data_IF_080755817902
#
_entry.id   IF_080755817902
#
_cell.length_a   1.000
_cell.length_b   1.000
_cell.length_c   1.000
_cell.angle_alpha   90.00
_cell.angle_beta   90.00
_cell.angle_gamma   90.00
#
_symmetry.space_group_name_H-M   'P 1'
#
loop_
_entity.id
_entity.type
_entity.pdbx_description
1 polymer ?
#
# COMPACT_ATOMS: atom_id res chain seq x y z
N UNK A 1 7.32 -11.30 15.82
CA UNK A 1 8.48 -11.66 16.22
C UNK A 1 9.64 -11.56 15.07
N UNK A 2 9.51 -11.18 13.92
CA UNK A 2 10.40 -11.63 12.83
C UNK A 2 11.10 -10.33 12.65
N UNK A 3 11.06 -8.88 13.30
CA UNK A 3 11.91 -8.22 12.99
C UNK A 3 12.39 -6.79 14.05
N UNK A 4 13.19 -7.82 14.89
CA UNK A 4 13.76 -7.28 15.92
C UNK A 4 15.51 -7.44 15.16
N UNK A 5 15.54 -6.65 14.10
CA UNK A 5 17.06 -7.08 13.55
C UNK A 5 17.78 -5.39 14.18
N UNK A 6 18.95 -6.22 14.65
CA UNK A 6 20.45 -4.95 15.57
C UNK A 6 20.34 -3.91 14.46
N UNK A 7 19.87 -2.66 15.26
CA UNK A 7 20.51 -1.42 14.72
C UNK A 7 21.67 -1.09 14.70
N UNK A 8 22.85 -1.57 13.59
CA UNK A 8 24.01 -1.63 13.41
C UNK A 8 23.82 -1.22 11.91
N UNK A 9 23.68 -0.08 11.88
CA UNK A 9 23.06 0.75 10.75
C UNK A 9 24.01 0.39 9.46
N UNK A 10 23.51 -0.21 8.13
CA UNK A 10 23.88 -0.50 7.06
C UNK A 10 23.28 0.14 6.08
N UNK A 11 23.53 1.64 5.84
CA UNK A 11 23.17 2.40 5.32
C UNK A 11 23.27 2.58 4.01
N UNK A 12 22.71 2.71 2.74
CA UNK A 12 22.98 3.19 1.42
C UNK A 12 24.15 3.79 1.94
N UNK A 13 25.60 3.83 0.94
CA UNK A 13 26.14 4.56 0.83
C UNK A 13 25.87 6.19 0.20
N UNK A 14 27.02 7.20 0.68
CA UNK A 14 26.58 8.27 -0.26
C UNK A 14 26.69 8.27 -2.06
N UNK A 15 27.27 7.44 -1.96
CA UNK A 15 27.73 7.37 -3.65
C UNK A 15 26.38 6.46 -4.01
N UNK A 16 25.95 5.44 -4.15
CA UNK A 16 24.78 4.89 -4.35
C UNK A 16 23.85 5.55 -4.31
N UNK A 17 23.27 6.60 -2.81
CA UNK A 17 22.44 7.17 -3.09
C UNK A 17 22.20 8.39 -4.07
N UNK A 18 23.40 8.82 -4.02
CA UNK A 18 23.66 10.22 -4.99
C UNK A 18 23.18 9.50 -6.65
N UNK A 19 23.74 8.29 -7.08
CA UNK A 19 23.45 7.62 -8.13
C UNK A 19 22.30 7.06 -7.95
N UNK A 20 21.25 6.82 -7.32
CA UNK A 20 20.19 6.65 -7.34
C UNK A 20 18.65 7.65 -7.42
N UNK A 21 19.15 9.03 -6.56
CA UNK A 21 18.66 10.47 -7.01
C UNK A 21 18.84 10.95 -8.44
N UNK A 22 20.23 10.74 -9.14
CA UNK A 22 20.31 11.52 -10.20
C UNK A 22 19.52 10.30 -11.48
N UNK A 23 19.06 9.28 -10.68
CA UNK A 23 18.38 7.92 -12.12
C UNK A 23 16.81 8.08 -11.83
N UNK A 24 16.44 8.74 -10.01
CA UNK A 24 15.29 9.08 -9.73
C UNK A 24 13.99 9.43 -10.75
N UNK A 25 13.86 9.95 -11.54
CA UNK A 25 13.40 10.62 -12.39
C UNK A 25 13.21 9.31 -13.59
N UNK A 26 13.47 8.66 -13.76
CA UNK A 26 13.87 7.68 -14.81
C UNK A 26 13.07 6.48 -14.34
N UNK A 27 13.50 5.97 -12.95
CA UNK A 27 13.11 4.93 -12.05
C UNK A 27 11.80 5.03 -11.98
N UNK A 28 11.55 6.10 -11.11
CA UNK A 28 9.97 6.28 -10.39
C UNK A 28 8.87 6.57 -11.61
N UNK A 29 9.29 7.17 -12.89
CA UNK A 29 8.66 7.31 -14.22
C UNK A 29 7.92 5.78 -14.64
N UNK A 30 9.10 4.71 -15.28
CA UNK A 30 9.02 3.65 -15.28
C UNK A 30 8.19 2.70 -13.94
N UNK A 31 8.21 2.95 -13.47
CA UNK A 31 7.60 2.25 -11.85
C UNK A 31 5.65 2.79 -11.60
N UNK A 32 5.77 4.16 -11.79
CA UNK A 32 4.37 4.35 -12.04
C UNK A 32 3.71 4.10 -13.48
N UNK A 33 4.04 4.17 -14.88
CA UNK A 33 3.70 3.34 -15.96
C UNK A 33 3.65 1.62 -15.56
N UNK A 34 4.29 1.31 -15.23
CA UNK A 34 4.30 -0.59 -14.58
C UNK A 34 2.85 -0.76 -13.55
N UNK A 35 2.72 0.63 -12.45
CA UNK A 35 1.49 0.05 -11.69
C UNK A 35 0.62 0.74 -12.14
N UNK A 36 0.25 1.20 -12.64
CA UNK A 36 -0.84 1.97 -13.94
C UNK A 36 -0.99 0.66 -14.88
N UNK A 37 -0.12 -0.05 -15.26
CA UNK A 37 -0.03 -1.23 -16.33
C UNK A 37 -1.17 -2.40 -15.94
N UNK A 38 -1.05 -2.42 -14.40
CA UNK A 38 -1.46 -3.73 -13.67
C UNK A 38 -3.53 -3.37 -13.48
N UNK A 39 -3.53 -1.99 -13.68
CA UNK A 39 -5.21 -2.02 -13.88
C UNK A 39 -6.10 -2.25 -14.95
N UNK A 40 -7.19 -2.57 -15.24
CA UNK A 40 -7.85 -2.87 -16.78
C UNK A 40 -6.84 -1.88 -17.68
N UNK A 41 -6.87 -2.72 -18.96
CA UNK A 41 -6.69 -1.89 -20.23
C UNK A 41 -7.44 -0.35 -20.64
N UNK A 42 -8.58 -0.33 -20.07
CA UNK A 42 -9.40 1.06 -20.09
C UNK A 42 -8.87 1.89 -19.13
N UNK A 43 -8.69 1.54 -17.97
CA UNK A 43 -8.81 2.18 -16.57
C UNK A 43 -7.22 2.64 -16.69
N UNK A 44 -6.39 1.71 -17.18
CA UNK A 44 -5.23 2.47 -17.33
C UNK A 44 -4.68 3.43 -18.68
N UNK A 45 -5.23 3.37 -19.54
CA UNK A 45 -5.20 4.39 -20.49
C UNK A 45 -6.00 5.98 -20.37
N UNK A 46 -6.77 5.41 -19.34
CA UNK A 46 -7.51 6.53 -19.06
C UNK A 46 -6.84 7.44 -18.42
N UNK A 47 -5.81 6.59 -16.78
CA UNK A 47 -5.32 6.82 -15.85
C UNK A 47 -3.34 7.92 -16.85
N UNK A 48 -3.25 7.38 -17.56
CA UNK A 48 -2.12 7.62 -18.31
C UNK A 48 -2.40 9.34 -18.81
N UNK A 49 -3.48 9.41 -19.68
CA UNK A 49 -4.04 10.51 -20.56
C UNK A 49 -4.32 11.24 -19.64
N UNK A 50 -4.87 11.24 -18.48
CA UNK A 50 -5.88 12.35 -17.68
C UNK A 50 -4.88 13.10 -16.86
N UNK A 51 -4.66 14.20 -17.09
CA UNK A 51 -3.49 15.10 -16.27
C UNK A 51 -4.08 15.54 -14.84
N UNK A 52 -5.46 15.95 -15.10
CA UNK A 52 -6.30 16.45 -13.95
C UNK A 52 -6.49 15.26 -12.53
N UNK A 53 -5.87 15.41 -11.55
CA UNK A 53 -6.13 14.56 -10.25
C UNK A 53 -7.54 14.72 -9.43
N UNK A 54 -8.39 15.71 -9.61
CA UNK A 54 -9.57 15.66 -9.99
C UNK A 54 -10.34 14.44 -10.38
N UNK A 55 -9.99 14.38 -11.31
CA UNK A 55 -10.32 14.04 -12.55
C UNK A 55 -9.90 12.39 -12.62
N UNK A 56 -8.74 12.32 -11.97
CA UNK A 56 -7.68 10.37 -12.14
C UNK A 56 -7.08 11.42 -10.33
N UNK A 57 -8.24 10.82 -9.67
CA UNK A 57 -7.48 10.71 -8.06
C UNK A 57 -6.57 8.91 -8.31
N UNK A 58 -6.86 8.12 -8.84
CA UNK A 58 -6.02 7.12 -9.09
C UNK A 58 -4.73 7.37 -9.38
N UNK A 59 -4.82 7.68 -10.59
CA UNK A 59 -3.01 7.74 -11.22
C UNK A 59 -2.42 8.97 -10.12
N UNK A 60 -3.25 10.30 -9.69
CA UNK A 60 -2.79 11.38 -8.80
C UNK A 60 -2.30 10.47 -7.62
N UNK A 61 -2.68 9.93 -7.02
CA UNK A 61 -2.18 9.47 -5.57
C UNK A 61 -1.10 8.08 -6.36
N UNK A 62 -1.51 7.37 -7.18
CA UNK A 62 -0.11 6.26 -7.65
C UNK A 62 1.60 7.09 -7.70
N UNK A 63 0.89 8.40 -8.74
CA UNK A 63 2.23 8.89 -9.06
C UNK A 63 3.15 9.65 -7.87
N UNK A 64 2.23 10.22 -7.08
CA UNK A 64 2.54 10.89 -5.50
C UNK A 64 3.08 10.29 -4.49
N UNK A 65 2.54 8.72 -4.26
CA UNK A 65 2.88 7.85 -3.05
C UNK A 65 3.81 7.05 -3.55
N UNK A 66 4.40 6.83 -4.83
CA UNK A 66 5.95 6.22 -5.78
C UNK A 66 6.92 6.96 -5.69
N UNK A 67 6.41 8.36 -5.95
CA UNK A 67 7.17 9.18 -5.74
C UNK A 67 8.32 9.42 -4.24
N UNK A 68 7.35 9.30 -2.92
CA UNK A 68 7.60 9.37 -1.82
C UNK A 68 8.09 8.50 -1.02
N UNK A 69 7.71 6.95 -1.97
CA UNK A 69 8.11 5.44 -1.12
C UNK A 69 10.08 5.46 -1.88
N UNK A 70 10.09 6.01 -3.67
CA UNK A 70 11.29 6.04 -3.46
C UNK A 70 11.83 6.97 -2.84
N UNK A 71 11.92 8.13 -2.17
CA UNK A 71 12.52 9.19 -1.00
C UNK A 71 12.46 8.30 0.22
N UNK A 72 11.50 7.58 0.60
CA UNK A 72 11.24 6.83 1.89
C UNK A 72 12.25 5.59 1.90
N UNK A 73 12.80 4.85 0.65
CA UNK A 73 14.09 4.07 0.05
C UNK A 73 15.28 4.58 0.85
N UNK A 74 15.28 5.61 0.55
CA UNK A 74 16.53 6.23 0.43
C UNK A 74 17.13 6.57 1.55
N UNK A 75 15.90 6.83 2.67
CA UNK A 75 15.98 7.29 4.00
C UNK A 75 15.80 6.01 4.84
N UNK A 76 15.85 6.31 6.28
CA UNK A 76 15.48 5.34 7.21
C UNK A 76 14.41 5.31 7.76
N UNK A 77 13.04 5.73 7.43
CA UNK A 77 12.01 6.11 7.82
C UNK A 77 11.34 4.83 8.78
N UNK A 78 10.64 4.90 9.95
CA UNK A 78 9.81 3.76 10.52
C UNK A 78 9.19 3.31 9.98
N UNK A 79 8.51 2.39 10.31
CA UNK A 79 7.50 1.65 10.10
C UNK A 79 6.28 1.42 9.81
N UNK A 80 6.28 2.56 10.57
CA UNK A 80 4.62 3.15 10.74
C UNK A 80 4.79 4.56 9.75
N UNK A 81 5.41 5.05 9.35
CA UNK A 81 5.52 6.30 8.39
C UNK A 81 5.45 5.66 7.20
N UNK A 82 6.00 4.38 6.96
CA UNK A 82 6.28 4.06 6.05
C UNK A 82 5.21 2.86 5.15
N UNK A 83 4.15 2.62 6.21
CA UNK A 83 2.64 2.24 6.41
C UNK A 83 1.82 3.23 5.94
N UNK A 84 1.84 4.16 6.72
CA UNK A 84 0.89 5.44 6.07
C UNK A 84 1.21 6.05 4.65
N UNK A 85 2.41 5.83 4.44
CA UNK A 85 2.67 6.47 2.96
C UNK A 85 1.95 6.01 2.43
N UNK A 86 2.50 4.18 2.77
CA UNK A 86 1.43 3.32 0.98
C UNK A 86 0.10 3.16 1.36
N UNK A 87 -0.46 3.39 2.46
CA UNK A 87 -2.07 3.30 2.76
C UNK A 87 -3.34 3.25 1.67
N UNK A 88 -2.69 4.66 1.22
CA UNK A 88 -4.05 5.49 0.08
C UNK A 88 -3.90 4.21 -1.27
N UNK A 89 -2.60 3.83 -1.72
CA UNK A 89 -2.68 3.34 -3.12
C UNK A 89 -2.79 1.80 -2.50
N UNK A 90 -2.65 1.31 -1.48
CA UNK A 90 -2.65 -0.07 -1.88
C UNK A 90 -4.36 -0.64 -0.65
N UNK A 91 -5.18 1.04 -0.21
CA UNK A 91 -6.33 0.80 -0.14
C UNK A 91 -7.22 1.19 -1.12
N UNK A 92 -6.90 1.48 -2.42
CA UNK A 92 -7.50 1.52 -3.65
C UNK A 92 -7.47 0.03 -4.70
N UNK A 93 -6.32 -0.30 -4.17
CA UNK A 93 -6.24 -1.27 -4.65
C UNK A 93 -6.86 -2.68 -4.15
N UNK A 94 -7.12 -2.53 -2.53
CA UNK A 94 -7.95 -3.56 -2.02
C UNK A 94 -9.29 -3.43 -2.29
N UNK A 95 -9.99 -2.22 -2.64
CA UNK A 95 -11.51 -1.99 -3.24
C UNK A 95 -11.84 -2.50 -4.71
N UNK A 96 -10.32 -2.58 -5.48
CA UNK A 96 -10.31 -3.24 -6.48
C UNK A 96 -9.99 -4.40 -6.89
N UNK A 97 -10.38 -5.29 -5.66
CA UNK A 97 -10.09 -6.75 -5.71
C UNK A 97 -8.92 -7.35 -6.45
N UNK A 98 -7.84 -6.67 -5.84
CA UNK A 98 -6.60 -7.54 -6.57
C UNK A 98 -6.69 -8.39 -5.56
N UNK A 99 -5.67 -9.52 -5.75
CA UNK A 99 -4.88 -10.49 -5.21
C UNK A 99 -3.94 -10.18 -4.32
N UNK A 100 -3.51 -10.33 -2.98
CA UNK A 100 -2.32 -9.74 -2.11
C UNK A 100 -1.02 -9.90 -2.89
N UNK A 101 -0.90 -10.44 -3.69
CA UNK A 101 0.12 -10.83 -4.67
C UNK A 101 0.39 -9.64 -5.71
N UNK A 102 -0.83 -9.28 -6.23
CA UNK A 102 -1.15 -7.56 -7.02
C UNK A 102 -1.09 -6.92 -6.46
N UNK A 103 -1.20 -6.96 -5.21
CA UNK A 103 -1.62 -5.43 -4.57
C UNK A 103 -0.17 -4.97 -4.12
N UNK A 104 0.38 -5.75 -3.96
CA UNK A 104 1.88 -5.42 -3.55
C UNK A 104 2.92 -5.67 -4.26
N UNK A 105 2.79 -6.98 -5.11
CA UNK A 105 3.85 -6.97 -6.10
C UNK A 105 4.82 -6.14 -6.72
N UNK A 106 4.27 -4.81 -7.24
CA UNK A 106 4.92 -3.80 -7.86
C UNK A 106 6.29 -3.29 -6.74
N UNK A 107 6.28 -3.25 -5.93
CA UNK A 107 6.85 -2.91 -4.58
C UNK A 107 8.67 -3.74 -5.14
N UNK A 108 8.44 -5.17 -5.85
CA UNK A 108 9.40 -6.17 -6.05
C UNK A 108 10.24 -5.74 -7.16
N UNK A 109 9.09 -5.28 -8.25
CA UNK A 109 9.73 -4.48 -9.86
C UNK A 109 10.85 -3.45 -9.34
N UNK A 110 10.80 -2.71 -8.24
CA UNK A 110 11.51 -1.52 -8.39
C UNK A 110 13.09 -2.10 -8.32
N UNK A 111 13.18 -3.29 -7.57
CA UNK A 111 14.39 -4.24 -7.96
C UNK A 111 15.08 -4.25 -9.27
N UNK A 112 14.24 -4.46 -10.11
CA UNK A 112 14.60 -4.94 -11.55
C UNK A 112 14.86 -3.51 -12.43
N UNK A 113 13.76 -2.84 -12.09
CA UNK A 113 13.69 -0.93 -12.90
C UNK A 113 15.21 -0.16 -12.24
N UNK A 114 15.51 -0.81 -10.80
CA UNK A 114 16.56 -0.18 -10.03
C UNK A 114 18.26 -1.02 -11.24
N UNK A 115 18.14 -1.99 -11.31
CA UNK A 115 19.00 -2.77 -11.86
C UNK A 115 19.35 -2.49 -13.87
N UNK A 116 18.26 -2.22 -14.46
CA UNK A 116 18.31 -1.80 -15.49
C UNK A 116 18.72 -0.30 -15.81
N UNK A 117 18.38 1.11 -14.79
CA UNK A 117 18.91 1.90 -14.82
C UNK A 117 20.37 1.95 -14.62
N UNK A 118 21.22 1.48 -13.38
CA UNK A 118 22.60 1.13 -13.10
C UNK A 118 23.25 0.36 -13.94
N UNK A 119 22.75 -0.20 -14.80
CA UNK A 119 23.59 -1.01 -16.04
C UNK A 119 24.96 -1.35 -15.96
N UNK A 120 24.83 0.61 -16.75
CA UNK A 120 26.80 0.64 -16.99
C UNK A 120 27.24 0.89 -15.94
N UNK A 121 26.45 1.14 -14.73
CA UNK A 121 27.43 1.19 -13.15
C UNK A 121 27.42 0.58 -12.04
N UNK A 122 27.01 -0.64 -12.55
CA UNK A 122 26.52 -2.34 -11.90
C UNK A 122 27.98 -3.08 -11.25
N UNK A 123 28.93 -2.82 -12.31
CA UNK A 123 30.40 -2.55 -12.06
C UNK A 123 31.22 -1.90 -11.18
N UNK A 124 30.66 -1.24 -10.72
CA UNK A 124 31.16 0.12 -9.69
C UNK A 124 30.86 -0.16 -8.48
N UNK A 125 29.56 -0.54 -8.04
CA UNK A 125 29.10 -0.69 -7.05
C UNK A 125 28.93 -2.04 -6.24
N UNK A 126 29.07 -1.00 -4.96
CA UNK A 126 29.69 -3.06 -4.26
C UNK A 126 27.90 -3.70 -4.18
N UNK A 127 28.35 -5.04 -4.23
CA UNK A 127 27.24 -6.38 -4.51
C UNK A 127 26.48 -5.77 -2.83
N UNK A 128 27.10 -5.95 -1.99
CA UNK A 128 26.69 -5.37 -0.23
C UNK A 128 25.62 -4.48 -0.05
N UNK A 129 25.62 -3.61 -0.73
CA UNK A 129 25.09 -2.30 -1.27
C UNK A 129 24.00 -2.34 -1.89
N UNK A 130 24.08 -2.98 -3.03
CA UNK A 130 22.40 -3.44 -3.70
C UNK A 130 21.95 -4.59 -3.00
N UNK A 131 22.06 -5.15 -2.74
CA UNK A 131 21.74 -6.12 -1.33
C UNK A 131 20.94 -5.39 -0.22
N UNK A 132 21.90 -4.83 0.43
CA UNK A 132 20.84 -3.66 1.06
C UNK A 132 19.42 -3.13 0.72
N UNK A 133 19.42 -2.76 -0.90
CA UNK A 133 18.70 -2.02 -1.46
C UNK A 133 17.79 -3.41 -1.39
N UNK A 134 17.74 -3.99 -1.60
CA UNK A 134 16.73 -5.23 -2.30
C UNK A 134 16.00 -5.59 -0.67
N UNK A 135 16.89 -5.73 0.60
CA UNK A 135 16.74 -5.97 1.79
C UNK A 135 15.58 -4.51 2.20
N UNK A 136 15.81 -3.82 1.96
CA UNK A 136 14.72 -2.34 2.35
C UNK A 136 13.16 -2.23 1.39
N UNK A 137 13.11 -2.82 -0.02
CA UNK A 137 12.27 -3.50 -1.08
C UNK A 137 11.47 -4.08 -0.12
N UNK A 138 12.21 -5.64 -0.19
CA UNK A 138 11.58 -6.40 0.45
C UNK A 138 10.74 -6.21 2.21
N UNK A 139 11.54 -5.18 2.52
CA UNK A 139 10.79 -4.60 4.31
C UNK A 139 9.42 -3.92 3.64
N UNK A 140 9.72 -2.86 2.84
CA UNK A 140 8.53 -2.23 2.19
C UNK A 140 7.23 -3.23 1.54
N UNK A 141 8.01 -4.59 1.01
CA UNK A 141 6.92 -5.41 0.52
C UNK A 141 5.95 -6.38 1.64
N UNK A 142 6.77 -6.44 3.18
CA UNK A 142 6.40 -6.81 3.98
C UNK A 142 5.21 -5.93 4.31
N UNK A 143 5.48 -4.32 4.47
CA UNK A 143 5.02 -3.63 5.45
C UNK A 143 3.38 -3.09 4.80
N UNK A 144 3.86 -2.89 3.45
CA UNK A 144 2.57 -2.89 2.05
C UNK A 144 1.57 -4.33 2.34
N UNK A 145 2.14 -5.73 2.40
CA UNK A 145 1.02 -6.86 2.77
C UNK A 145 0.53 -6.31 4.32
N UNK A 146 0.83 -5.89 5.19
CA UNK A 146 0.55 -5.65 6.31
C UNK A 146 -1.07 -4.67 6.03
N UNK A 147 -0.40 -3.90 5.42
CA UNK A 147 -1.55 -2.77 5.03
C UNK A 147 -2.92 -3.07 4.16
N UNK A 148 -2.57 -4.08 3.14
CA UNK A 148 -3.94 -4.46 2.03
C UNK A 148 -4.40 -5.63 3.42
N UNK A 149 -3.77 -6.11 3.69
CA UNK A 149 -4.42 -7.21 5.29
C UNK A 149 -4.68 -6.47 5.56
N UNK A 150 -4.71 -5.32 6.63
CA UNK A 150 -5.72 -4.74 6.92
C UNK A 150 -7.00 -3.62 6.47
N UNK A 151 -6.20 -3.49 5.18
CA UNK A 151 -7.76 -2.73 4.49
C UNK A 151 -8.67 -3.83 3.93
N UNK A 152 -8.42 -4.66 3.49
CA UNK A 152 -9.02 -6.07 3.41
C UNK A 152 -10.10 -6.42 4.41
N UNK A 153 -9.71 -6.65 5.41
CA UNK A 153 -10.18 -7.28 7.14
C UNK A 153 -11.13 -6.05 6.96
N UNK A 154 -10.78 -4.61 6.86
CA UNK A 154 -11.93 -3.25 7.41
C UNK A 154 -13.03 -3.52 6.25
N UNK A 155 -12.58 -4.10 4.75
CA UNK A 155 -13.53 -3.89 3.82
C UNK A 155 -14.88 -4.92 4.42
N UNK A 156 -14.00 -6.52 4.81
CA UNK A 156 -15.06 -7.21 5.12
C UNK A 156 -16.11 -7.34 6.43
N UNK A 157 -15.22 -6.86 7.12
CA UNK A 157 -15.96 -6.09 8.41
C UNK A 157 -17.21 -5.22 7.79
N UNK A 158 -17.26 -4.24 6.96
CA UNK A 158 -18.54 -3.23 6.75
C UNK A 158 -19.23 -3.70 5.81
N UNK A 159 -18.70 -4.69 4.78
CA UNK A 159 -19.88 -5.74 4.23
C UNK A 159 -20.74 -6.30 5.03
N UNK A 160 -20.01 -7.11 6.12
CA UNK A 160 -20.56 -8.00 7.14
C UNK A 160 -21.61 -7.60 8.02
N UNK A 161 -21.18 -6.06 8.66
CA UNK A 161 -22.14 -5.03 8.97
C UNK A 161 -23.24 -4.59 8.06
N UNK A 162 -23.20 -3.92 7.18
CA UNK A 162 -23.85 -4.12 6.40
C UNK A 162 -24.78 -4.58 6.39
N UNK A 163 -24.96 -5.94 5.80
CA UNK A 163 -25.89 -6.86 5.62
C UNK A 163 -26.75 -7.11 6.64
N UNK A 164 -25.72 -7.37 8.21
CA UNK A 164 -26.45 -7.51 9.39
C UNK A 164 -27.89 -6.08 9.55
N UNK A 165 -27.02 -4.93 9.33
CA UNK A 165 -28.03 -3.76 9.27
C UNK A 165 -29.17 -4.09 8.32
N UNK A 166 -29.32 -4.22 7.36
CA UNK A 166 -30.49 -4.33 6.02
C UNK A 166 -31.37 -5.46 6.61
N UNK A 167 -30.66 -6.84 7.34
CA UNK A 167 -31.67 -7.91 7.34
C UNK A 167 -32.50 -7.68 8.78
N UNK A 168 -31.84 -7.02 9.36
CA UNK A 168 -32.35 -6.33 10.98
C UNK A 168 -33.13 -5.24 10.61
N UNK A 169 -33.00 -4.64 9.52
CA UNK A 169 -34.23 -3.41 9.19
C UNK A 169 -35.19 -4.17 8.58
N UNK A 170 -35.12 -4.84 7.32
CA UNK A 170 -36.13 -5.54 6.81
C UNK A 170 -37.22 -6.56 7.82
N UNK A 171 -37.04 -7.24 8.96
CA UNK A 171 -37.54 -7.95 9.94
C UNK A 171 -38.35 -6.73 10.93
N UNK A 172 -37.63 -5.40 10.97
CA UNK A 172 -38.24 -4.56 12.21
C UNK A 172 -39.17 -4.15 11.12
N UNK A 173 -39.13 -3.66 9.66
CA UNK A 173 -40.45 -3.12 8.73
C UNK A 173 -41.71 -4.35 8.47
N UNK A 174 -40.96 -5.54 8.65
CA UNK A 174 -42.13 -6.87 8.50
C UNK A 174 -42.78 -6.83 9.81
N UNK A 175 -42.30 -6.18 11.39
CA UNK A 175 -43.05 -6.58 12.23
C UNK A 175 -42.72 -7.52 13.06
N UNK A 176 -41.29 -8.33 12.25
CA UNK A 176 -41.19 -9.75 12.99
C UNK A 176 -39.88 -8.90 14.16
N UNK A 177 -39.90 -8.07 14.33
CA UNK A 177 -38.89 -8.05 15.66
C UNK A 177 -39.77 -7.21 16.43
N UNK A 178 -39.94 -7.95 17.43
CA UNK A 178 -40.57 -6.91 18.87
C UNK A 178 -39.23 -6.98 20.15
N UNK A 179 -39.21 -5.60 19.87
CA UNK A 179 -38.30 -4.88 21.10
C UNK A 179 -38.67 -5.79 22.27
N UNK A 180 -37.40 -6.05 22.57
CA UNK A 180 -38.08 -6.56 23.99
C UNK A 180 -37.93 -5.60 25.20
N UNK A 181 -38.97 -5.55 25.33
CA UNK A 181 -39.15 -4.30 26.49
C UNK A 181 -37.51 -4.37 27.45
N UNK A 182 -36.89 -3.46 28.02
CA UNK A 182 -35.81 -4.04 28.90
C UNK A 182 -36.50 -3.94 30.28
N UNK A 183 -36.97 -5.58 30.53
CA UNK A 183 -37.82 -5.84 32.03
C UNK A 183 -36.65 -4.66 33.16
N UNK A 184 -37.99 -3.66 33.38
CA UNK A 184 -37.42 -3.07 34.54
C UNK A 184 -37.36 -3.75 35.54
N UNK A 185 -35.69 -3.51 36.33
CA UNK A 185 -35.18 -3.76 37.25
C UNK A 185 -36.26 -4.15 38.44
N UNK A 186 -36.69 -5.32 39.00
CA UNK A 186 -37.70 -5.43 39.82
C UNK A 186 -36.71 -5.13 41.28
N UNK A 187 -36.89 -3.98 41.50
CA UNK A 187 -37.23 -3.15 42.51
C UNK A 187 -37.95 -3.10 43.50
N UNK A 188 -38.07 -4.65 44.31
CA UNK A 188 -39.00 -4.80 45.37
C UNK A 188 -37.80 -4.71 46.57
N UNK A 189 -37.86 -3.38 46.84
CA UNK A 189 -37.10 -3.27 48.65
C UNK A 189 -38.25 -2.40 49.12
N UNK A 190 -38.91 -2.90 50.41
CA UNK A 190 -39.58 -2.31 51.39
C UNK A 190 -40.64 -1.77 51.09
#
# INVERSE_FOLDING_TARGET
MFFRQNNKGYCISMGLRDLLEKKKSSIVKKWIEFVIDTYAPDAALFFKNQIDDFLNPVGGTTRSILEKLFETLLKNDDADSIAATMEPLIKIRAVQNFSPSQAVGFLFVLKTLIRKELKKELKKINPEELELVDVRIDSLALIGFDVFVRCREKIYDLKTNTERSKIYTAFARAGLIKEIAADEPDLKFV
#
